data_IF_684602588699
#
_entry.id   IF_684602588699
#
_cell.length_a   1.000
_cell.length_b   1.000
_cell.length_c   1.000
_cell.angle_alpha   90.00
_cell.angle_beta   90.00
_cell.angle_gamma   90.00
#
_symmetry.space_group_name_H-M   'P 1'
#
loop_
_entity.id
_entity.type
_entity.pdbx_description
1 polymer ?
#
# COMPACT_ATOMS: atom_id res chain seq x y z
N UNK A 1 -28.02 11.21 -8.99
CA UNK A 1 -26.50 10.18 -8.79
C UNK A 1 -26.20 11.51 -7.11
N UNK A 2 -26.53 10.72 -6.39
CA UNK A 2 -25.83 11.10 -4.79
C UNK A 2 -24.79 12.09 -4.89
N UNK A 3 -24.47 13.13 -5.05
CA UNK A 3 -22.82 13.68 -5.23
C UNK A 3 -22.21 13.04 -4.17
N UNK A 4 -22.77 12.31 -2.44
CA UNK A 4 -21.53 11.80 -1.90
C UNK A 4 -21.23 10.11 -2.37
N UNK A 5 -22.16 9.68 -3.09
CA UNK A 5 -21.70 8.40 -4.07
C UNK A 5 -20.60 8.30 -4.84
N UNK A 6 -21.00 9.60 -5.53
CA UNK A 6 -20.12 9.98 -6.72
C UNK A 6 -18.88 9.90 -6.06
N UNK A 7 -18.51 10.71 -5.02
CA UNK A 7 -17.10 11.21 -4.26
C UNK A 7 -16.51 10.04 -3.02
N UNK A 8 -17.28 9.16 -3.07
CA UNK A 8 -16.85 8.02 -2.36
C UNK A 8 -16.10 7.31 -2.91
N UNK A 9 -17.01 7.03 -4.73
CA UNK A 9 -16.43 5.73 -5.50
C UNK A 9 -14.90 6.72 -6.51
N UNK A 10 -14.85 7.58 -6.08
CA UNK A 10 -13.99 8.33 -6.49
C UNK A 10 -12.70 8.00 -5.83
N UNK A 11 -12.55 8.05 -4.40
CA UNK A 11 -11.60 8.00 -3.31
C UNK A 11 -11.47 6.46 -2.90
N UNK A 12 -12.27 5.73 -3.25
CA UNK A 12 -11.78 4.27 -3.12
C UNK A 12 -11.07 3.83 -4.39
N UNK A 13 -11.84 4.20 -5.22
CA UNK A 13 -11.26 3.54 -6.79
C UNK A 13 -9.35 4.31 -6.78
N UNK A 14 -9.14 5.36 -6.31
CA UNK A 14 -8.12 6.00 -5.85
C UNK A 14 -7.08 5.05 -4.65
N UNK A 15 -7.70 4.91 -3.47
CA UNK A 15 -7.23 3.93 -2.77
C UNK A 15 -6.66 2.35 -3.43
N UNK A 16 -7.97 1.82 -4.62
CA UNK A 16 -7.40 0.64 -4.85
C UNK A 16 -6.47 0.39 -6.15
N UNK A 17 -6.48 1.52 -6.98
CA UNK A 17 -5.34 2.21 -8.00
C UNK A 17 -3.74 1.86 -6.77
N UNK A 18 -3.94 2.59 -6.15
CA UNK A 18 -2.65 2.55 -4.78
C UNK A 18 -2.43 1.28 -4.41
N UNK A 19 -3.87 0.89 -4.13
CA UNK A 19 -2.90 -0.89 -3.32
C UNK A 19 -2.73 -1.89 -4.47
N UNK A 20 -3.29 -1.84 -5.88
CA UNK A 20 -2.54 -2.32 -6.80
C UNK A 20 -1.44 -2.71 -6.38
N UNK A 21 -1.02 -1.00 -6.97
CA UNK A 21 0.54 -0.79 -7.24
C UNK A 21 1.27 -1.03 -5.83
N UNK A 22 1.00 -1.26 -4.86
CA UNK A 22 1.25 -1.99 -3.72
C UNK A 22 1.66 -3.18 -3.42
N UNK A 23 0.67 -4.17 -3.77
CA UNK A 23 0.66 -5.65 -4.19
C UNK A 23 1.87 -5.70 -5.13
N UNK A 24 1.77 -5.08 -6.67
CA UNK A 24 3.16 -5.35 -7.70
C UNK A 24 4.58 -4.71 -6.65
N UNK A 25 4.82 -3.98 -6.32
CA UNK A 25 5.90 -3.77 -5.57
C UNK A 25 5.84 -4.60 -4.36
N UNK A 26 5.91 -4.45 -3.82
CA UNK A 26 5.48 -5.80 -2.25
C UNK A 26 6.44 -7.09 -2.63
N UNK A 27 5.36 -7.68 -3.73
CA UNK A 27 5.76 -8.96 -4.28
C UNK A 27 7.02 -9.04 -5.39
N UNK A 28 7.58 -7.80 -5.74
CA UNK A 28 8.89 -7.80 -6.46
C UNK A 28 9.49 -7.37 -5.36
N UNK A 29 9.64 -6.85 -4.40
CA UNK A 29 10.57 -6.68 -2.89
C UNK A 29 11.05 -8.24 -2.84
N UNK A 30 9.80 -8.77 -1.97
CA UNK A 30 9.28 -9.99 -1.79
C UNK A 30 10.56 -10.97 -2.57
N UNK A 31 10.55 -10.95 -3.91
CA UNK A 31 11.08 -11.95 -4.98
C UNK A 31 12.30 -11.60 -5.32
N UNK A 32 12.98 -10.10 -4.78
CA UNK A 32 14.82 -10.17 -5.08
C UNK A 32 15.31 -10.02 -3.57
N UNK A 33 14.71 -10.55 -2.71
CA UNK A 33 15.28 -10.06 -1.35
C UNK A 33 14.72 -11.75 -0.82
N UNK A 34 15.31 -12.67 0.13
CA UNK A 34 15.23 -13.81 0.55
C UNK A 34 15.13 -13.60 1.91
N UNK A 35 14.28 -13.08 1.93
CA UNK A 35 13.27 -12.76 3.68
C UNK A 35 11.97 -12.80 3.93
N UNK A 36 11.91 -13.89 4.82
CA UNK A 36 10.47 -14.45 5.54
C UNK A 36 9.58 -13.19 5.60
N UNK A 37 9.93 -12.16 6.14
CA UNK A 37 9.01 -11.02 6.44
C UNK A 37 8.94 -10.10 5.50
N UNK A 38 9.05 -9.85 4.08
CA UNK A 38 8.76 -9.47 3.37
C UNK A 38 7.97 -10.18 2.58
N UNK A 39 8.01 -11.46 2.48
CA UNK A 39 7.19 -12.67 1.89
C UNK A 39 5.47 -12.33 2.84
N UNK A 40 5.69 -12.35 3.73
CA UNK A 40 4.74 -12.24 4.69
C UNK A 40 3.49 -10.83 4.71
N UNK A 41 4.47 -10.00 4.45
CA UNK A 41 3.80 -8.70 4.18
C UNK A 41 3.41 -8.28 2.55
N UNK A 42 4.18 -9.14 2.32
CA UNK A 42 3.45 -9.01 0.72
C UNK A 42 2.19 -9.79 0.41
N UNK A 43 1.87 -10.90 1.16
CA UNK A 43 0.48 -11.75 1.65
C UNK A 43 -0.57 -10.94 2.11
N UNK A 44 -0.09 -10.18 3.41
CA UNK A 44 -1.24 -9.09 3.89
C UNK A 44 -1.18 -8.24 3.14
N UNK A 45 -0.81 -7.71 2.44
CA UNK A 45 -0.74 -6.36 1.44
C UNK A 45 -1.67 -6.96 0.24
N UNK A 46 -1.47 -7.94 0.04
CA UNK A 46 -2.53 -8.73 -1.39
C UNK A 46 -4.17 -8.79 -0.52
N UNK A 47 -4.27 -9.60 1.23
CA UNK A 47 -5.29 -9.59 1.86
C UNK A 47 -5.88 -8.20 1.82
N UNK A 48 -5.62 -7.40 1.82
CA UNK A 48 -5.70 -5.70 2.48
C UNK A 48 -6.59 -5.24 1.45
N UNK A 49 -5.76 -5.72 0.21
CA UNK A 49 -6.43 -5.48 -1.25
C UNK A 49 -7.88 -5.56 -1.60
N UNK A 50 -7.88 -7.22 -1.26
CA UNK A 50 -8.72 -7.61 -1.49
C UNK A 50 -10.40 -7.82 -0.64
N UNK A 51 -9.67 -7.24 0.83
CA UNK A 51 -10.84 -6.73 1.80
C UNK A 51 -11.32 -4.71 1.02
N UNK A 52 -10.02 -4.36 0.14
CA UNK A 52 -11.12 -3.37 -0.07
C UNK A 52 -12.11 -3.69 -1.26
N UNK A 53 -11.38 -4.44 -1.97
CA UNK A 53 -12.84 -4.98 -3.07
C UNK A 53 -13.71 -5.39 -2.74
N UNK A 54 -13.78 -6.29 -1.49
CA UNK A 54 -15.20 -6.69 -0.83
C UNK A 54 -16.34 -5.63 0.21
N UNK A 55 -15.22 -4.87 0.58
CA UNK A 55 -15.82 -3.13 1.22
C UNK A 55 -16.40 -2.36 -0.22
N UNK A 56 -15.22 -2.33 -1.64
CA UNK A 56 -16.73 -1.30 -2.17
C UNK A 56 -17.49 -2.32 -2.75
N UNK A 57 -17.62 -3.87 -2.57
CA UNK A 57 -18.53 -4.69 -3.57
C UNK A 57 -19.85 -4.43 -2.72
N UNK A 58 -19.82 -4.47 -1.19
CA UNK A 58 -20.71 -4.49 -0.57
C UNK A 58 -21.00 -2.74 -0.46
N UNK A 59 -20.61 -1.93 -0.36
CA UNK A 59 -21.31 -0.38 -0.90
C UNK A 59 -21.68 -0.10 -2.19
N UNK A 60 -21.36 -0.69 -3.12
CA UNK A 60 -22.39 -1.07 -3.94
C UNK A 60 -20.97 0.25 -5.10
N UNK A 61 -20.17 0.37 -4.93
CA UNK A 61 -19.08 0.70 -5.61
C UNK A 61 -18.23 0.26 -6.68
N UNK A 62 -18.60 0.53 -8.33
CA UNK A 62 -18.18 -0.23 -9.02
C UNK A 62 -16.20 0.40 -9.59
N UNK A 63 -15.52 -0.64 -9.69
CA UNK A 63 -14.05 -0.81 -10.04
C UNK A 63 -13.89 -0.07 -11.21
N UNK A 64 -13.09 1.25 -10.89
CA UNK A 64 -12.84 1.64 -12.71
C UNK A 64 -11.39 1.28 -12.50
N UNK A 65 -11.44 0.39 -13.63
CA UNK A 65 -10.17 -0.59 -14.24
C UNK A 65 -9.33 0.93 -15.38
N UNK A 66 -9.63 2.00 -15.59
CA UNK A 66 -8.81 2.75 -16.64
C UNK A 66 -7.54 3.74 -15.38
N UNK A 67 -8.16 3.74 -13.76
CA UNK A 67 -7.21 4.13 -12.37
C UNK A 67 -6.08 2.95 -12.76
N UNK A 68 -6.39 1.57 -12.05
CA UNK A 68 -5.71 0.56 -11.98
C UNK A 68 -4.02 0.51 -12.59
N UNK A 69 -4.15 0.77 -13.77
CA UNK A 69 -3.14 0.93 -14.38
C UNK A 69 -1.34 1.73 -14.52
N UNK A 70 -1.65 2.20 -13.35
CA UNK A 70 0.08 2.67 -12.68
C UNK A 70 -0.19 4.28 -12.40
N UNK A 71 -1.62 5.00 -11.83
CA UNK A 71 -1.24 6.43 -11.75
C UNK A 71 -0.54 7.16 -10.48
N UNK A 72 -0.52 6.85 -9.22
CA UNK A 72 0.30 7.35 -8.20
C UNK A 72 1.62 6.80 -7.66
N UNK A 73 1.46 5.32 -7.65
CA UNK A 73 2.90 5.01 -7.13
C UNK A 73 3.80 4.79 -8.79
N UNK A 74 2.99 4.34 -9.86
CA UNK A 74 3.94 3.90 -11.00
C UNK A 74 4.33 5.73 -11.07
N UNK A 75 3.60 6.66 -10.92
CA UNK A 75 4.58 8.21 -11.11
C UNK A 75 5.77 8.36 -10.14
N UNK A 76 5.39 8.23 -8.93
CA UNK A 76 6.65 8.13 -8.35
C UNK A 76 8.09 7.09 -8.64
N UNK A 77 7.39 5.66 -8.77
CA UNK A 77 8.52 4.80 -9.27
C UNK A 77 8.98 5.24 -10.79
N UNK A 78 8.06 5.79 -11.44
CA UNK A 78 8.66 5.96 -12.98
C UNK A 78 9.88 7.27 -12.74
N UNK A 79 9.73 8.42 -11.43
CA UNK A 79 10.85 9.51 -11.83
C UNK A 79 12.23 8.54 -10.84
N UNK A 80 11.63 7.75 -10.33
CA UNK A 80 13.29 6.58 -10.15
C UNK A 80 13.64 5.98 -11.47
N UNK A 81 12.74 5.65 -12.34
CA UNK A 81 13.28 5.06 -13.29
C UNK A 81 13.56 6.27 -14.63
N UNK A 82 13.26 7.76 -14.46
CA UNK A 82 13.79 8.57 -15.26
C UNK A 82 15.56 8.49 -15.23
N UNK A 83 15.83 8.40 -14.06
CA UNK A 83 17.50 8.55 -13.44
C UNK A 83 17.78 7.09 -13.90
N UNK A 84 17.70 6.43 -14.92
CA UNK A 84 17.46 5.04 -15.40
C UNK A 84 18.68 4.51 -15.53
N UNK A 85 19.58 4.29 -15.14
CA UNK A 85 20.80 3.51 -14.93
C UNK A 85 21.29 3.10 -13.71
N UNK A 86 20.78 4.01 -12.67
CA UNK A 86 21.67 4.09 -11.25
C UNK A 86 20.92 2.79 -10.48
N UNK A 87 19.67 2.45 -10.30
CA UNK A 87 19.02 2.08 -9.68
C UNK A 87 18.73 0.52 -9.72
N UNK A 88 18.27 0.17 -10.55
CA UNK A 88 18.38 -1.31 -10.98
C UNK A 88 18.82 -2.42 -10.26
N UNK A 89 19.95 -2.47 -8.92
CA UNK A 89 20.18 -3.71 -7.88
C UNK A 89 21.06 -2.84 -7.34
N UNK A 90 20.79 -1.52 -6.78
CA UNK A 90 22.01 -1.31 -5.85
C UNK A 90 21.24 -1.51 -4.35
N UNK A 91 22.03 -1.17 -3.16
CA UNK A 91 21.29 -1.13 -1.90
C UNK A 91 20.56 -0.44 -1.65
N UNK A 92 20.70 1.35 -1.85
CA UNK A 92 20.11 1.99 -2.09
C UNK A 92 18.82 2.05 -3.06
N UNK A 93 18.35 1.17 -3.74
CA UNK A 93 16.99 0.99 -4.30
C UNK A 93 16.18 0.35 -3.77
N UNK A 94 16.69 -0.74 -2.83
CA UNK A 94 15.79 -1.26 -1.90
C UNK A 94 15.53 -0.46 -0.38
N UNK A 95 16.37 0.99 -0.29
CA UNK A 95 16.59 1.71 0.77
C UNK A 95 14.83 2.52 0.77
N UNK A 96 15.05 3.09 -0.79
CA UNK A 96 13.66 3.65 -1.46
C UNK A 96 12.33 2.99 -1.83
N UNK A 97 12.47 1.65 -2.27
CA UNK A 97 11.35 0.89 -2.37
C UNK A 97 10.60 0.71 -1.26
N UNK A 98 11.36 1.07 0.19
CA UNK A 98 11.23 0.55 1.49
C UNK A 98 9.83 1.63 2.34
N UNK A 99 10.63 2.52 1.67
CA UNK A 99 10.30 3.92 1.61
C UNK A 99 9.13 4.21 1.31
N UNK A 100 8.71 3.64 -0.31
CA UNK A 100 7.80 4.56 -0.51
C UNK A 100 6.30 3.21 -0.07
N UNK A 101 6.51 1.83 0.04
CA UNK A 101 6.14 0.62 0.46
C UNK A 101 5.42 1.45 2.07
N UNK A 102 6.17 2.22 2.74
CA UNK A 102 5.51 2.30 3.71
C UNK A 102 4.92 3.28 3.81
N UNK A 103 4.71 4.74 2.94
CA UNK A 103 4.22 5.37 2.82
C UNK A 103 2.93 5.16 1.73
N UNK A 104 2.61 4.12 1.14
CA UNK A 104 1.68 3.46 0.49
C UNK A 104 0.34 2.65 1.55
N UNK A 105 1.05 2.55 3.02
CA UNK A 105 0.73 1.70 3.99
C UNK A 105 0.12 2.82 5.06
N UNK A 106 0.72 3.82 4.68
CA UNK A 106 0.63 4.98 5.88
C UNK A 106 -0.70 5.81 5.07
N UNK A 107 -0.70 6.16 3.65
CA UNK A 107 -2.28 6.18 2.92
C UNK A 107 -3.60 4.88 2.85
N UNK A 108 -3.30 3.74 2.80
CA UNK A 108 -3.85 3.21 3.25
C UNK A 108 -4.95 2.78 4.71
N UNK A 109 -3.50 2.88 5.54
CA UNK A 109 -4.34 3.02 7.04
C UNK A 109 -5.15 4.55 7.33
N UNK A 110 -5.19 5.80 6.74
CA UNK A 110 -5.70 6.60 6.20
C UNK A 110 -7.11 6.35 5.42
N UNK A 111 -7.31 5.46 4.61
CA UNK A 111 -8.07 4.66 3.72
C UNK A 111 -9.48 4.30 4.81
N UNK A 112 -8.49 3.00 5.58
CA UNK A 112 -9.61 2.42 6.84
C UNK A 112 -9.96 3.37 7.98
N UNK A 113 -9.09 4.47 8.30
CA UNK A 113 -9.72 4.97 8.90
C UNK A 113 -10.85 6.11 8.45
N UNK A 114 -10.86 6.52 7.33
CA UNK A 114 -11.97 6.97 6.67
C UNK A 114 -12.93 6.28 6.69
N UNK A 115 -13.19 5.03 6.32
CA UNK A 115 -14.20 3.93 6.26
C UNK A 115 -14.53 3.56 7.49
N UNK A 116 -13.71 3.44 8.44
CA UNK A 116 -13.94 3.23 9.78
C UNK A 116 -14.67 4.19 10.39
N UNK A 117 -15.20 5.75 10.18
CA UNK A 117 -15.17 6.87 10.79
C UNK A 117 -17.13 6.56 10.04
N UNK A 118 -16.73 6.20 8.61
CA UNK A 118 -18.49 6.06 7.94
C UNK A 118 -19.12 4.87 8.31
N UNK A 119 -18.62 3.89 9.40
CA UNK A 119 -19.50 2.60 9.43
C UNK A 119 -20.45 3.46 11.06
N UNK A 120 -20.01 4.23 11.57
CA UNK A 120 -21.01 4.66 12.41
C UNK A 120 -22.38 5.39 12.02
N UNK A 121 -21.96 5.23 10.16
CA UNK A 121 -23.78 5.85 9.85
C UNK A 121 -24.15 4.48 8.70
N UNK A 122 -23.05 3.70 8.34
CA UNK A 122 -23.71 3.06 7.35
C UNK A 122 -23.20 1.47 7.83
N UNK A 123 -24.53 0.26 8.35
CA UNK A 123 -24.41 -0.61 8.74
C UNK A 123 -23.75 -1.82 7.64
N UNK A 124 -23.65 -1.23 6.39
CA UNK A 124 -22.77 -2.02 5.19
C UNK A 124 -21.49 -2.41 5.48
N UNK A 125 -20.96 -1.80 6.36
CA UNK A 125 -19.33 -1.71 6.92
C UNK A 125 -19.15 -2.21 8.28
N UNK A 126 -18.49 -3.26 7.90
CA UNK A 126 -18.04 -4.45 9.38
C UNK A 126 -16.94 -3.28 10.09
N UNK A 127 -17.07 -2.67 11.18
CA UNK A 127 -16.61 -2.41 12.42
C UNK A 127 -15.42 -2.84 12.74
N UNK A 128 -15.79 -4.29 12.86
CA UNK A 128 -14.45 -5.25 13.84
C UNK A 128 -13.62 -5.38 12.59
N UNK A 129 -14.08 -5.56 11.49
CA UNK A 129 -12.92 -5.89 10.68
C UNK A 129 -12.05 -4.96 10.04
N UNK A 130 -12.43 -3.41 10.19
CA UNK A 130 -12.09 -2.15 9.93
C UNK A 130 -11.06 -1.91 11.30
N UNK A 131 -11.60 -2.19 11.82
CA UNK A 131 -10.28 -2.74 13.21
C UNK A 131 -9.40 -3.36 13.18
N UNK A 132 -9.36 -4.34 12.79
CA UNK A 132 -8.01 -5.71 12.31
C UNK A 132 -7.37 -4.75 11.52
N UNK A 133 -8.11 -4.55 10.13
CA UNK A 133 -7.66 -3.88 8.82
C UNK A 133 -6.42 -2.71 9.34
N UNK A 134 -6.67 -1.69 10.26
CA UNK A 134 -5.95 -0.60 11.05
C UNK A 134 -4.60 -1.38 11.80
N UNK A 135 -5.21 -2.30 12.78
CA UNK A 135 -4.15 -3.15 13.30
C UNK A 135 -2.83 -3.59 12.52
N UNK A 136 -3.49 -4.45 11.53
CA UNK A 136 -2.46 -5.31 10.18
C UNK A 136 -1.67 -3.92 9.64
N UNK A 137 -2.23 -2.64 9.27
CA UNK A 137 -1.63 -1.52 9.12
C UNK A 137 -0.38 -0.73 9.88
N UNK A 138 -0.70 -0.97 11.05
CA UNK A 138 0.34 -0.65 11.79
C UNK A 138 1.49 -1.53 12.36
N UNK A 139 1.05 -2.85 12.20
CA UNK A 139 1.98 -4.13 12.39
C UNK A 139 2.92 -3.65 11.47
N UNK A 140 2.03 -3.73 9.84
CA UNK A 140 2.90 -3.39 8.73
C UNK A 140 4.01 -2.64 8.62
N UNK A 141 3.85 -1.18 9.26
CA UNK A 141 4.49 0.26 9.26
C UNK A 141 5.61 -0.54 10.01
N UNK A 142 5.32 -0.97 10.98
CA UNK A 142 6.21 -1.11 12.32
C UNK A 142 7.51 -2.05 11.30
N UNK A 143 7.04 -3.28 10.86
CA UNK A 143 8.11 -4.19 9.90
C UNK A 143 8.66 -3.19 8.83
N UNK A 144 8.03 -2.31 7.83
CA UNK A 144 8.43 -1.56 6.97
C UNK A 144 9.61 -1.01 7.70
N UNK A 145 9.63 -0.46 8.48
CA UNK A 145 10.79 0.06 9.28
C UNK A 145 11.77 -0.37 9.73
N UNK A 146 11.77 -1.30 10.37
CA UNK A 146 12.68 -2.06 10.86
C UNK A 146 13.57 -2.86 9.77
N UNK A 147 12.77 -3.23 8.61
CA UNK A 147 13.86 -3.38 7.45
C UNK A 147 14.08 -2.07 6.95
N UNK A 148 13.44 -0.69 6.66
CA UNK A 148 14.34 -0.08 6.22
C UNK A 148 15.40 0.21 6.61
N UNK A 149 15.96 0.81 8.05
CA UNK A 149 16.76 0.96 9.02
C UNK A 149 17.80 0.18 8.95
N UNK A 150 17.07 -0.98 8.52
CA UNK A 150 18.61 -2.27 8.43
C UNK A 150 18.98 -1.91 6.80
N UNK A 151 18.39 -1.57 6.34
CA UNK A 151 18.96 -1.46 4.79
C UNK A 151 19.48 -0.07 4.79
N UNK A 152 19.38 0.92 5.41
CA UNK A 152 19.79 1.85 5.23
C UNK A 152 21.49 2.15 6.25
N UNK A 153 21.49 1.33 7.02
CA UNK A 153 22.77 1.32 8.07
C UNK A 153 23.51 0.22 6.75
N UNK A 154 23.02 -0.39 6.06
CA UNK A 154 23.93 -1.30 5.33
C UNK A 154 24.45 0.06 4.02
N UNK A 155 23.76 0.73 4.10
CA UNK A 155 24.40 1.45 2.74
C UNK A 155 24.94 2.83 3.41
N UNK A 156 24.87 3.63 4.03
CA UNK A 156 25.26 4.37 4.82
C UNK A 156 26.16 4.43 5.52
N UNK A 157 26.64 3.32 6.39
CA UNK A 157 27.37 3.36 7.53
C UNK A 157 28.87 2.02 6.90
N UNK A 158 29.99 2.84 7.11
CA UNK A 158 31.15 2.14 6.90
C UNK A 158 31.66 0.95 7.47
N UNK A 159 31.84 0.19 7.37
CA UNK A 159 32.25 -1.08 7.90
C UNK A 159 33.62 -0.36 8.81
N UNK A 160 33.99 -0.98 9.86
CA UNK A 160 34.70 -0.45 10.66
C UNK A 160 36.25 -0.82 10.41
#
# INVERSE_FOLDING_TARGET
>A
MDTFRHELAIYLNDHLAGATGGVELARRIAGEHEDTDLTGLADDIEHDRDSLLRIMAALGVPQDHIKTAGGWLGEKLGRLKLNGRLFSRSPLSYVIELEAMRLGVDGKAAGWQTLRSLAEHDDRLDRTHLDELLTRAEAQKETLERLRVRAAQTVFVKPA
#
